data_IF_226009215050
#
_entry.id   IF_226009215050
#
_cell.length_a   1.000
_cell.length_b   1.000
_cell.length_c   1.000
_cell.angle_alpha   90.00
_cell.angle_beta   90.00
_cell.angle_gamma   90.00
#
_symmetry.space_group_name_H-M   'P 1'
#
loop_
_entity.id
_entity.type
_entity.pdbx_description
1 polymer ?
#
# COMPACT_ATOMS: atom_id res chain seq x y z
N UNK A 1 6.10 -19.97 -15.06
CA UNK A 1 5.55 -19.93 -13.69
C UNK A 1 5.95 -18.47 -13.47
N UNK A 2 5.41 -17.39 -13.04
CA UNK A 2 5.32 -16.43 -11.95
C UNK A 2 5.40 -16.99 -10.58
N UNK A 3 6.60 -16.47 -10.16
CA UNK A 3 6.83 -16.67 -8.73
C UNK A 3 6.77 -15.05 -7.75
N UNK A 4 5.75 -14.80 -7.09
CA UNK A 4 5.89 -13.56 -5.92
C UNK A 4 6.21 -14.10 -4.88
N UNK A 5 6.88 -13.33 -4.09
CA UNK A 5 7.64 -13.25 -2.79
C UNK A 5 7.20 -12.51 -2.20
N UNK A 6 6.36 -12.75 -0.50
CA UNK A 6 5.90 -11.52 0.03
C UNK A 6 7.10 -11.69 1.00
N UNK A 7 7.38 -10.96 2.03
CA UNK A 7 8.46 -11.27 3.32
C UNK A 7 7.02 -11.76 4.28
N UNK A 8 7.63 -12.99 5.18
CA UNK A 8 6.40 -13.23 6.25
C UNK A 8 6.41 -12.74 7.28
N UNK A 9 5.79 -12.51 8.10
CA UNK A 9 5.85 -11.36 9.13
C UNK A 9 6.06 -12.24 10.55
N UNK A 10 6.60 -12.22 11.29
CA UNK A 10 6.93 -12.89 12.80
C UNK A 10 6.21 -11.89 13.67
N UNK A 11 5.88 -12.48 14.85
CA UNK A 11 4.95 -11.57 16.35
C UNK A 11 5.58 -10.52 16.69
N UNK A 12 6.37 -9.49 15.63
CA UNK A 12 7.17 -8.28 15.82
C UNK A 12 6.29 -7.20 15.45
N UNK A 13 5.42 -7.38 14.66
CA UNK A 13 4.95 -6.48 13.82
C UNK A 13 3.40 -6.09 14.45
N UNK A 14 3.05 -6.00 15.16
CA UNK A 14 1.81 -6.20 15.80
C UNK A 14 2.09 -4.67 16.40
N UNK A 15 1.10 -2.95 16.07
CA UNK A 15 1.16 -1.87 16.68
C UNK A 15 -0.21 -1.66 16.96
N UNK A 16 0.01 -1.18 18.53
CA UNK A 16 -1.14 -0.67 19.05
C UNK A 16 -2.00 0.60 18.73
N UNK A 17 -3.01 0.75 18.27
CA UNK A 17 -3.58 2.39 18.14
C UNK A 17 -4.39 2.28 18.70
N UNK A 18 -4.48 3.26 20.05
CA UNK A 18 -5.83 3.40 21.03
C UNK A 18 -6.01 2.00 21.34
N UNK A 19 -5.20 1.23 22.18
CA UNK A 19 -5.99 -0.20 22.14
C UNK A 19 -6.05 -1.33 21.22
N UNK A 20 -6.39 -0.99 19.47
CA UNK A 20 -6.64 -1.11 18.72
C UNK A 20 -5.42 -1.95 18.07
N UNK A 21 -5.40 -3.53 18.65
CA UNK A 21 -4.07 -4.11 17.36
C UNK A 21 -3.79 -4.80 16.11
N UNK A 22 -2.82 -4.07 15.69
CA UNK A 22 -2.84 -4.11 13.62
C UNK A 22 -1.81 -4.70 13.59
N UNK A 23 -1.68 -5.86 12.96
CA UNK A 23 -0.66 -6.00 12.44
C UNK A 23 -0.07 -5.56 10.80
N UNK A 24 1.40 -4.72 11.10
CA UNK A 24 1.57 -3.86 9.88
C UNK A 24 2.36 -4.68 8.92
N UNK A 25 1.50 -4.80 8.12
CA UNK A 25 2.06 -5.36 6.40
C UNK A 25 2.05 -4.77 5.10
N UNK A 26 2.56 -5.20 4.11
CA UNK A 26 2.44 -5.09 2.72
C UNK A 26 0.97 -4.59 2.31
N UNK A 27 0.95 -3.43 2.23
CA UNK A 27 -0.59 -3.09 1.81
C UNK A 27 -0.95 -2.77 0.12
N UNK A 28 -1.56 -3.89 -0.60
CA UNK A 28 -1.66 -4.13 -1.81
C UNK A 28 -2.99 -3.40 -1.85
N UNK A 29 -3.46 -2.86 -2.87
CA UNK A 29 -5.10 -2.43 -3.18
C UNK A 29 -5.21 -2.91 -4.75
N UNK A 30 -6.28 -3.82 -5.42
CA UNK A 30 -6.09 -4.34 -6.87
C UNK A 30 -7.73 -3.50 -7.18
N UNK A 31 -7.66 -2.62 -7.94
CA UNK A 31 -9.01 -2.14 -8.29
C UNK A 31 -9.27 -2.72 -9.18
N UNK A 32 -11.01 -3.00 -9.47
CA UNK A 32 -12.02 -3.81 -10.88
C UNK A 32 -10.89 -3.46 -11.88
N UNK A 33 -10.60 -2.57 -12.30
CA UNK A 33 -10.51 -2.19 -13.72
C UNK A 33 -8.64 -2.96 -13.79
N UNK A 34 -7.92 -3.31 -12.75
CA UNK A 34 -6.77 -4.22 -12.76
C UNK A 34 -7.30 -5.68 -13.11
N UNK A 35 -7.93 -6.27 -12.20
CA UNK A 35 -8.76 -7.69 -12.05
C UNK A 35 -9.92 -8.14 -11.34
N UNK A 36 -10.63 -8.59 -11.80
CA UNK A 36 -11.87 -9.02 -10.85
C UNK A 36 -11.77 -10.84 -10.48
N UNK A 37 -10.69 -11.44 -10.88
CA UNK A 37 -10.41 -12.84 -11.07
C UNK A 37 -8.90 -13.19 -10.60
N UNK A 38 -9.45 -14.19 -9.91
CA UNK A 38 -7.65 -14.45 -9.61
C UNK A 38 -7.01 -14.78 -10.55
N UNK A 39 -7.40 -15.91 -11.99
CA UNK A 39 -6.14 -15.58 -12.65
C UNK A 39 -6.09 -14.41 -13.74
N UNK A 40 -7.04 -13.41 -13.75
CA UNK A 40 -7.12 -12.17 -14.48
C UNK A 40 -5.82 -11.22 -13.96
N UNK A 41 -5.74 -11.62 -12.44
CA UNK A 41 -4.83 -10.80 -11.89
C UNK A 41 -3.27 -11.59 -11.63
N UNK A 42 -3.24 -13.06 -11.79
CA UNK A 42 -2.35 -14.02 -12.27
C UNK A 42 -1.47 -13.79 -13.49
N UNK A 43 -2.66 -13.67 -14.52
CA UNK A 43 -1.71 -13.40 -15.97
C UNK A 43 -1.44 -12.17 -16.04
N UNK A 44 -1.59 -11.05 -15.05
CA UNK A 44 -1.10 -9.81 -15.17
C UNK A 44 0.18 -9.76 -13.88
N UNK A 45 0.45 -10.25 -13.31
CA UNK A 45 1.60 -10.50 -12.80
C UNK A 45 2.71 -11.47 -13.22
N UNK A 46 3.83 -11.15 -14.10
CA UNK A 46 4.52 -11.92 -14.37
C UNK A 46 6.06 -11.54 -14.17
N UNK A 47 7.08 -12.47 -14.35
CA UNK A 47 8.17 -12.83 -14.05
C UNK A 47 8.82 -12.68 -12.44
N UNK A 48 9.83 -11.83 -11.56
CA UNK A 48 9.74 -11.91 -9.97
C UNK A 48 9.43 -10.64 -9.51
N UNK A 49 8.68 -10.43 -8.61
CA UNK A 49 7.51 -9.73 -8.51
C UNK A 49 8.23 -9.43 -6.95
N UNK A 50 8.95 -8.76 -6.29
CA UNK A 50 9.52 -8.22 -4.89
C UNK A 50 8.73 -7.49 -4.40
N UNK A 51 7.82 -6.99 -2.98
CA UNK A 51 7.29 -5.90 -2.70
C UNK A 51 7.73 -5.95 -0.88
N UNK A 52 8.17 -5.05 -0.28
CA UNK A 52 8.60 -5.01 0.96
C UNK A 52 7.44 -4.75 1.60
N UNK A 53 7.75 -4.86 3.08
CA UNK A 53 7.00 -5.05 3.75
C UNK A 53 6.41 -3.68 4.13
N UNK A 54 6.97 -2.76 4.08
CA UNK A 54 6.26 -0.83 4.27
C UNK A 54 5.97 -0.53 2.80
N UNK A 55 6.00 -1.13 1.86
CA UNK A 55 5.42 -0.91 0.60
C UNK A 55 4.29 -0.82 0.32
N UNK A 56 3.52 0.19 -0.27
CA UNK A 56 1.91 0.25 -0.66
C UNK A 56 2.02 0.21 -2.16
N UNK A 57 1.34 -0.88 -2.72
CA UNK A 57 0.81 -1.16 -4.31
C UNK A 57 -0.20 -0.76 -4.19
N UNK A 58 -0.93 -0.07 -5.30
CA UNK A 58 -1.95 0.19 -5.73
C UNK A 58 -2.28 -0.13 -7.37
N UNK A 59 -2.93 -1.24 -7.51
CA UNK A 59 -3.30 -1.90 -8.84
C UNK A 59 -4.44 -1.40 -9.95
N UNK A 60 -4.67 -0.25 -10.93
CA UNK A 60 -5.28 0.12 -11.86
C UNK A 60 -5.23 -0.27 -12.85
N UNK A 61 -6.09 0.09 -14.12
CA UNK A 61 -5.71 -0.18 -15.36
C UNK A 61 -5.92 -1.27 -16.46
N UNK A 62 -6.87 -1.85 -17.10
CA UNK A 62 -7.33 -3.02 -17.59
C UNK A 62 -6.09 -3.66 -18.43
N UNK A 63 -5.08 -2.86 -18.81
CA UNK A 63 -3.98 -3.56 -19.81
C UNK A 63 -2.45 -3.25 -19.13
N UNK A 64 -2.56 -2.90 -17.59
CA UNK A 64 -1.08 -3.13 -16.54
C UNK A 64 -0.87 -4.24 -16.57
N UNK A 65 0.36 -4.66 -16.89
CA UNK A 65 1.08 -5.84 -16.66
C UNK A 65 2.43 -5.30 -15.19
N UNK A 66 2.38 -6.14 -14.44
CA UNK A 66 3.23 -5.97 -13.42
C UNK A 66 4.63 -6.84 -13.68
N UNK A 67 5.74 -6.29 -14.22
CA UNK A 67 6.87 -7.47 -14.52
C UNK A 67 8.17 -7.12 -13.55
N UNK A 68 8.75 -8.38 -13.07
CA UNK A 68 10.10 -8.08 -12.67
C UNK A 68 9.80 -6.68 -11.67
N UNK A 69 8.89 -6.11 -10.93
CA UNK A 69 9.15 -5.53 -10.17
C UNK A 69 9.58 -5.47 -8.90
N UNK A 70 10.88 -4.81 -7.90
CA UNK A 70 11.68 -4.62 -7.06
C UNK A 70 10.72 -3.33 -6.33
N UNK A 71 9.67 -3.09 -5.42
CA UNK A 71 9.22 -2.30 -4.89
C UNK A 71 9.32 -1.98 -3.21
N UNK A 72 10.29 -1.15 -2.85
CA UNK A 72 10.21 -0.16 -1.77
C UNK A 72 10.35 0.87 -1.11
N UNK A 73 8.94 1.17 -1.67
CA UNK A 73 8.35 2.51 -1.80
C UNK A 73 6.86 2.58 -2.12
N UNK A 74 6.11 3.42 -2.29
CA UNK A 74 4.53 3.55 -2.42
C UNK A 74 4.65 3.12 -3.92
N UNK A 75 3.86 2.61 -4.63
CA UNK A 75 3.74 2.54 -6.13
C UNK A 75 1.90 2.69 -6.46
N UNK A 76 1.67 3.47 -7.45
CA UNK A 76 0.17 3.50 -8.11
C UNK A 76 0.27 3.34 -9.47
N UNK A 77 -0.27 2.74 -10.14
CA UNK A 77 -0.79 2.46 -11.91
C UNK A 77 -1.90 2.82 -12.19
N UNK A 78 -2.18 3.51 -13.23
CA UNK A 78 -2.71 4.41 -13.58
C UNK A 78 -3.40 3.35 -14.60
N UNK A 79 -4.64 3.96 -15.57
CA UNK A 79 -5.50 3.14 -16.81
C UNK A 79 -3.93 3.08 -17.96
N UNK A 80 -3.40 4.03 -17.82
CA UNK A 80 -2.78 3.99 -19.27
C UNK A 80 -0.89 3.48 -19.09
N UNK A 81 -0.93 2.60 -17.84
CA UNK A 81 0.56 2.27 -17.22
C UNK A 81 1.38 1.46 -18.08
N UNK A 82 0.28 0.40 -19.19
CA UNK A 82 0.81 -0.53 -19.51
C UNK A 82 2.10 -1.48 -18.81
N UNK A 83 2.51 -1.61 -19.15
CA UNK A 83 4.04 -2.55 -18.59
C UNK A 83 4.73 -1.88 -17.66
N UNK A 84 4.68 -2.42 -16.50
CA UNK A 84 5.51 -1.66 -15.00
C UNK A 84 6.51 -2.89 -14.59
N UNK A 85 7.83 -1.83 -14.65
CA UNK A 85 9.05 -3.30 -14.54
C UNK A 85 10.10 -2.26 -13.93
N UNK A 86 10.72 -3.17 -12.94
CA UNK A 86 11.69 -2.30 -12.34
C UNK A 86 11.94 -2.03 -10.92
N UNK A 87 12.83 -1.10 -10.76
CA UNK A 87 13.36 -0.75 -8.92
C UNK A 87 12.35 0.31 -8.95
N UNK A 88 11.66 0.57 -7.47
CA UNK A 88 10.57 1.62 -6.94
C UNK A 88 11.18 1.80 -5.70
N UNK A 89 12.51 2.19 -5.12
CA UNK A 89 13.15 2.27 -3.99
C UNK A 89 12.89 3.77 -3.13
N UNK A 90 12.63 4.81 -3.53
CA UNK A 90 12.66 5.96 -3.47
C UNK A 90 12.32 6.16 -1.61
N UNK A 91 11.62 5.10 -0.98
CA UNK A 91 11.44 5.57 0.19
C UNK A 91 10.15 5.59 0.45
N UNK A 92 9.05 6.31 -0.62
CA UNK A 92 8.31 7.34 -0.20
C UNK A 92 6.99 6.26 0.14
N UNK A 93 7.04 6.59 1.96
CA UNK A 93 5.87 4.87 2.56
C UNK A 93 4.59 5.75 2.78
N UNK A 94 3.31 5.22 2.99
CA UNK A 94 2.29 5.79 3.54
C UNK A 94 2.57 4.82 5.10
N UNK A 95 2.60 6.00 6.26
CA UNK A 95 2.57 5.28 7.44
C UNK A 95 1.49 5.73 8.19
N UNK A 96 1.05 4.78 9.68
CA UNK A 96 0.34 5.04 10.19
C UNK A 96 0.68 5.88 11.59
N UNK A 97 -0.12 6.82 11.84
CA UNK A 97 0.68 7.67 13.20
C UNK A 97 -0.57 7.63 14.64
N UNK A 98 -0.14 7.27 15.83
CA UNK A 98 -1.03 7.25 16.66
C UNK A 98 -1.97 8.79 16.55
N UNK A 99 -3.12 8.73 17.22
CA UNK A 99 -3.51 9.97 17.53
C UNK A 99 -3.43 10.55 18.64
N UNK A 100 -2.68 11.71 19.47
CA UNK A 100 -2.03 12.04 20.38
C UNK A 100 -3.26 13.73 20.39
N UNK A 101 -3.99 13.20 22.04
CA UNK A 101 -4.66 14.09 22.09
C UNK A 101 -4.15 14.99 23.14
N UNK A 102 -2.74 15.44 22.99
CA UNK A 102 -2.37 16.53 23.37
C UNK A 102 -1.93 17.61 22.52
N UNK A 103 -1.61 17.20 20.85
CA UNK A 103 -1.05 17.56 20.32
C UNK A 103 -1.81 17.80 18.47
N UNK A 104 -2.61 16.79 18.90
CA UNK A 104 -3.98 16.88 17.51
C UNK A 104 -5.01 17.69 18.21
N UNK A 105 -5.67 18.25 16.74
CA UNK A 105 -7.06 18.63 16.90
C UNK A 105 -8.42 17.62 16.49
N UNK A 106 -8.17 17.10 17.74
CA UNK A 106 -9.28 15.44 17.52
C UNK A 106 -10.79 16.05 17.40
N UNK A 107 -11.21 16.97 18.02
CA UNK A 107 -12.35 17.72 17.64
C UNK A 107 -12.68 17.89 16.01
N UNK A 108 -11.38 18.38 15.32
CA UNK A 108 -11.46 18.90 14.07
C UNK A 108 -11.16 17.63 12.99
N UNK A 109 -10.93 16.25 13.84
CA UNK A 109 -10.91 14.95 12.54
C UNK A 109 -12.08 14.53 12.22
N UNK A 110 -11.88 14.44 10.51
CA UNK A 110 -12.77 13.63 10.60
C UNK A 110 -13.18 12.12 11.32
N UNK A 111 -14.94 12.06 11.05
CA UNK A 111 -14.89 10.69 11.68
C UNK A 111 -14.19 9.06 11.44
N UNK A 112 -14.04 9.29 10.27
CA UNK A 112 -13.15 7.89 9.60
C UNK A 112 -11.47 7.73 10.38
N UNK A 113 -10.97 8.77 10.91
CA UNK A 113 -9.92 9.01 11.37
C UNK A 113 -10.31 8.30 12.96
N UNK A 114 -11.17 9.45 13.45
CA UNK A 114 -11.58 8.70 15.07
C UNK A 114 -12.11 7.37 15.58
N UNK A 115 -12.88 6.82 14.58
CA UNK A 115 -13.09 5.51 15.02
C UNK A 115 -12.07 4.76 14.45
N UNK A 116 -10.82 4.62 13.67
CA UNK A 116 -9.82 3.53 13.80
C UNK A 116 -8.87 3.93 14.84
N UNK A 117 -8.80 5.00 15.13
CA UNK A 117 -7.53 5.43 16.34
C UNK A 117 -5.90 5.39 15.50
N UNK A 118 -6.11 5.79 14.42
CA UNK A 118 -4.97 6.49 13.68
C UNK A 118 -4.92 7.55 12.65
N UNK A 119 -3.78 8.31 12.44
CA UNK A 119 -3.89 9.44 11.04
C UNK A 119 -2.72 8.51 10.27
N UNK A 120 -3.17 8.92 8.92
CA UNK A 120 -1.97 8.46 7.90
C UNK A 120 -0.77 9.86 7.33
N UNK A 121 0.06 9.38 7.21
CA UNK A 121 1.37 10.29 7.02
C UNK A 121 1.88 9.60 5.48
N UNK A 122 2.08 10.79 5.29
CA UNK A 122 2.64 10.32 3.76
C UNK A 122 4.26 11.37 3.49
N UNK A 123 5.83 10.87 3.58
CA UNK A 123 6.80 11.37 3.80
C UNK A 123 7.33 12.54 2.44
N UNK A 124 6.36 12.35 1.25
CA UNK A 124 6.52 13.16 0.00
C UNK A 124 5.22 12.77 -1.04
N UNK A 125 4.80 13.69 -1.50
CA UNK A 125 3.47 13.43 -2.41
C UNK A 125 3.66 12.47 -3.04
N UNK A 126 2.96 11.59 -3.11
CA UNK A 126 2.34 10.53 -4.08
C UNK A 126 1.43 11.28 -4.84
N UNK A 127 2.20 11.09 -6.15
CA UNK A 127 0.52 10.91 -7.49
C UNK A 127 -0.33 10.07 -7.42
N UNK A 128 -1.29 10.51 -7.79
CA UNK A 128 -2.97 9.52 -7.84
C UNK A 128 -3.45 8.93 -6.07
N UNK A 129 -2.86 9.06 -4.91
CA UNK A 129 -2.96 9.29 -3.72
C UNK A 129 -3.29 9.85 -3.19
N UNK A 130 -4.45 10.26 -2.75
CA UNK A 130 -5.16 11.19 -1.72
C UNK A 130 -4.85 10.03 0.14
N UNK A 131 -3.68 10.66 0.69
CA UNK A 131 -4.09 10.18 2.20
C UNK A 131 -5.20 11.11 3.63
N UNK A 132 -6.25 10.61 3.51
CA UNK A 132 -7.05 11.33 4.74
C UNK A 132 -6.01 11.46 6.33
N UNK A 133 -5.47 12.82 6.08
CA UNK A 133 -4.71 13.49 7.25
C UNK A 133 -5.85 14.14 8.25
#
# INVERSE_FOLDING_TARGET
MAQASIEHSDETDIRDFQGIQIKEGTKIFIYPSFGVTMKEIQDKIVGYCKISKRSVLILRGENTILRDVNLDSTLVTHEESGIVEGEFIEQNYVEYQNIDPQSDDVDGMLEVIKIRGFKTAINAPIEGLNVFS
#
